data_IF_186203094606
#
_entry.id   IF_186203094606
#
_cell.length_a   1.000
_cell.length_b   1.000
_cell.length_c   1.000
_cell.angle_alpha   90.00
_cell.angle_beta   90.00
_cell.angle_gamma   90.00
#
_symmetry.space_group_name_H-M   'P 1'
#
loop_
_entity.id
_entity.type
_entity.pdbx_description
1 polymer ?
#
# COMPACT_ATOMS: atom_id res chain seq x y z
N UNK A 1 4.35 -2.39 1.54
CA UNK A 1 5.64 -1.96 2.75
C UNK A 1 5.65 -2.55 4.29
N UNK A 2 4.73 -2.14 5.05
CA UNK A 2 4.77 -3.09 6.24
C UNK A 2 4.45 -4.38 6.59
N UNK A 3 4.00 -4.78 5.37
CA UNK A 3 4.01 -6.66 5.72
C UNK A 3 5.42 -7.12 5.09
N UNK A 4 5.96 -6.07 3.89
CA UNK A 4 7.40 -6.59 3.29
C UNK A 4 8.24 -6.52 4.59
N UNK A 5 8.32 -5.49 5.42
CA UNK A 5 9.18 -5.52 6.42
C UNK A 5 9.32 -7.22 7.25
N UNK A 6 8.56 -7.27 7.49
CA UNK A 6 7.94 -8.56 8.67
C UNK A 6 9.45 -9.31 8.28
N UNK A 7 9.26 -9.93 7.17
CA UNK A 7 9.88 -10.98 6.63
C UNK A 7 11.04 -10.56 5.54
N UNK A 8 11.87 -9.56 5.42
CA UNK A 8 12.79 -9.32 4.69
C UNK A 8 14.25 -10.01 4.84
N UNK A 9 14.27 -10.71 5.67
CA UNK A 9 15.32 -11.60 5.97
C UNK A 9 15.27 -12.82 4.35
N UNK A 10 14.08 -13.20 4.26
CA UNK A 10 13.79 -14.27 3.06
C UNK A 10 14.40 -13.81 2.46
N UNK A 11 15.11 -12.52 1.64
CA UNK A 11 15.60 -11.75 0.58
C UNK A 11 16.79 -13.06 0.80
N UNK A 12 17.05 -13.03 1.68
CA UNK A 12 19.14 -14.11 1.56
C UNK A 12 18.35 -15.59 0.69
N UNK A 13 17.46 -16.09 1.42
CA UNK A 13 16.78 -17.58 0.61
C UNK A 13 16.73 -17.78 -0.64
N UNK A 14 15.82 -16.45 -1.14
CA UNK A 14 15.86 -16.16 -2.87
C UNK A 14 17.20 -15.88 -3.33
N UNK A 15 17.99 -15.18 -2.69
CA UNK A 15 19.21 -15.40 -3.57
C UNK A 15 20.15 -16.88 -3.23
N UNK A 16 20.09 -17.15 -2.26
CA UNK A 16 20.84 -18.54 -2.38
C UNK A 16 20.41 -19.70 -2.28
N UNK A 17 19.26 -19.55 -3.20
CA UNK A 17 18.59 -20.27 -4.06
C UNK A 17 18.45 -20.07 -5.80
N UNK A 18 18.54 -19.07 -5.80
CA UNK A 18 19.10 -18.16 -7.15
C UNK A 18 17.52 -18.10 -7.84
N UNK A 19 16.21 -17.63 -6.76
CA UNK A 19 15.21 -17.84 -7.14
C UNK A 19 14.27 -15.99 -7.81
N UNK A 20 14.42 -16.27 -9.11
CA UNK A 20 13.62 -15.23 -9.87
C UNK A 20 12.39 -14.60 -9.33
N UNK A 21 12.47 -14.16 -8.10
CA UNK A 21 11.16 -13.71 -6.98
C UNK A 21 11.51 -12.50 -7.67
N UNK A 22 9.85 -11.94 -7.76
CA UNK A 22 9.82 -10.26 -8.04
C UNK A 22 8.57 -10.01 -7.03
N UNK A 23 9.69 -8.91 -5.83
CA UNK A 23 9.19 -8.58 -4.54
C UNK A 23 8.56 -7.19 -5.36
N UNK A 24 7.14 -6.69 -5.50
CA UNK A 24 6.28 -5.54 -5.98
C UNK A 24 6.05 -4.84 -4.70
N UNK A 25 6.57 -4.28 -4.52
CA UNK A 25 5.98 -3.02 -3.25
C UNK A 25 5.22 -1.93 -3.58
N UNK A 26 3.82 -1.80 -3.27
CA UNK A 26 3.55 -0.67 -3.17
C UNK A 26 3.08 -0.10 -1.67
N UNK A 27 4.27 1.49 -1.88
CA UNK A 27 4.89 1.73 -0.53
C UNK A 27 4.28 3.08 -0.34
N UNK A 28 2.98 3.16 0.56
CA UNK A 28 2.53 4.65 0.60
C UNK A 28 3.55 4.62 2.14
N UNK A 29 4.11 4.48 2.66
CA UNK A 29 4.45 4.85 4.17
C UNK A 29 3.83 4.74 4.83
N UNK A 30 2.37 3.94 5.30
CA UNK A 30 1.07 3.56 6.24
C UNK A 30 1.08 2.58 5.94
N UNK A 31 1.02 1.93 7.20
CA UNK A 31 0.11 0.76 7.53
C UNK A 31 -1.61 0.81 6.77
N UNK A 32 -1.86 1.03 5.66
CA UNK A 32 -3.09 1.70 4.64
C UNK A 32 -4.58 1.18 4.89
N UNK A 33 -4.44 0.39 5.59
CA UNK A 33 -5.75 -0.86 5.56
C UNK A 33 -6.16 0.07 7.53
N UNK A 34 -5.38 -0.09 7.99
CA UNK A 34 -5.41 0.59 9.51
C UNK A 34 -5.74 2.11 9.52
N UNK A 35 -4.94 2.39 8.91
CA UNK A 35 -5.34 3.99 8.55
C UNK A 35 -6.62 4.56 7.68
N UNK A 36 -6.74 3.43 7.01
CA UNK A 36 -8.15 3.54 6.16
C UNK A 36 -9.35 3.58 7.52
N UNK A 37 -9.04 2.27 8.49
CA UNK A 37 -10.37 2.31 9.30
C UNK A 37 -10.52 3.59 10.48
N UNK A 38 -8.99 4.32 10.84
CA UNK A 38 -9.27 5.13 11.76
C UNK A 38 -9.03 6.45 11.06
N UNK A 39 -9.48 6.38 9.22
CA UNK A 39 -10.38 7.67 9.06
C UNK A 39 -11.60 7.95 8.97
N UNK A 40 -12.20 6.32 8.74
CA UNK A 40 -13.81 5.84 8.67
C UNK A 40 -14.75 5.65 9.65
N UNK A 41 -13.93 5.26 10.91
CA UNK A 41 -14.62 5.03 11.64
C UNK A 41 -14.08 6.00 13.75
N UNK A 42 -12.77 6.42 13.58
CA UNK A 42 -11.55 6.99 14.15
C UNK A 42 -11.52 8.23 14.43
N UNK A 43 -12.26 9.21 13.15
CA UNK A 43 -12.40 10.86 13.01
C UNK A 43 -11.11 11.09 12.64
N UNK A 44 -10.39 10.49 11.74
CA UNK A 44 -8.70 10.85 11.36
C UNK A 44 -7.98 10.61 12.16
N UNK A 45 -7.72 9.74 13.06
CA UNK A 45 -6.87 10.19 14.57
C UNK A 45 -5.87 8.57 14.34
N UNK A 46 -5.35 9.24 13.66
CA UNK A 46 -3.65 8.01 13.55
C UNK A 46 -3.10 7.94 14.54
N UNK A 47 -3.37 6.36 15.00
CA UNK A 47 -2.67 6.00 16.13
C UNK A 47 -2.01 5.06 15.28
N UNK A 48 -0.37 4.95 15.41
CA UNK A 48 0.88 4.46 15.50
C UNK A 48 0.66 3.90 14.19
N UNK A 49 0.11 4.46 12.73
CA UNK A 49 -0.32 3.71 11.77
C UNK A 49 0.47 4.36 10.28
N UNK A 50 1.48 5.08 10.48
CA UNK A 50 2.77 5.76 10.04
C UNK A 50 3.11 5.72 10.08
N UNK A 51 4.61 5.13 9.12
CA UNK A 51 6.14 4.42 8.69
C UNK A 51 7.16 5.59 8.53
N UNK A 52 7.89 6.03 9.26
CA UNK A 52 9.18 7.10 9.23
C UNK A 52 10.48 6.57 8.85
N UNK A 53 10.27 5.32 9.61
CA UNK A 53 11.31 4.91 9.87
C UNK A 53 11.88 3.62 8.56
N UNK A 54 11.32 3.81 7.53
CA UNK A 54 11.23 2.81 6.67
C UNK A 54 12.74 2.54 5.79
N UNK A 55 13.36 1.33 5.85
CA UNK A 55 14.40 1.46 5.09
C UNK A 55 14.43 1.86 3.62
N UNK A 56 15.52 2.25 2.94
CA UNK A 56 15.98 2.12 1.55
C UNK A 56 15.59 0.96 0.81
N UNK A 57 14.55 0.22 0.23
CA UNK A 57 14.15 -0.92 -0.45
C UNK A 57 15.20 -1.04 -1.02
N UNK A 58 16.00 -0.20 -1.67
CA UNK A 58 16.74 -0.79 -3.05
C UNK A 58 17.76 -0.76 -2.66
N UNK A 59 18.72 -0.38 -1.59
CA UNK A 59 19.80 -0.32 -0.91
C UNK A 59 19.86 -1.70 -0.26
N UNK A 60 18.36 -2.04 0.76
CA UNK A 60 18.17 -2.97 1.28
C UNK A 60 18.37 -4.29 -0.11
N UNK A 61 18.01 -4.53 -1.06
CA UNK A 61 17.94 -5.14 -2.31
C UNK A 61 19.20 -5.39 -2.63
N UNK A 62 20.21 -4.71 -2.68
CA UNK A 62 21.20 -4.95 -3.30
C UNK A 62 22.46 -4.78 -2.03
N UNK A 63 22.09 -5.02 -0.80
CA UNK A 63 22.51 -5.73 0.08
C UNK A 63 22.46 -7.05 0.47
N UNK A 64 21.62 -7.83 -0.12
CA UNK A 64 21.44 -8.83 -0.03
C UNK A 64 21.75 -9.40 -1.24
N UNK A 65 22.23 -8.97 -2.16
CA UNK A 65 22.74 -9.20 -3.46
C UNK A 65 21.75 -9.17 -4.63
N UNK A 66 20.40 -8.56 -4.62
CA UNK A 66 19.25 -8.79 -4.96
C UNK A 66 19.56 -7.32 -6.09
N UNK A 67 18.56 -7.89 -7.03
CA UNK A 67 18.35 -6.45 -8.14
C UNK A 67 17.03 -5.17 -7.12
N UNK A 68 17.50 -3.99 -6.72
CA UNK A 68 16.69 -2.81 -6.59
C UNK A 68 16.19 -2.28 -7.58
N UNK A 69 14.56 -1.79 -7.52
CA UNK A 69 14.51 -0.66 -8.31
C UNK A 69 13.59 0.09 -7.83
N UNK A 70 13.04 1.36 -8.46
CA UNK A 70 12.15 2.36 -7.75
C UNK A 70 11.46 2.88 -8.74
N UNK A 71 10.03 3.21 -8.88
CA UNK A 71 9.06 4.27 -9.06
C UNK A 71 8.43 5.02 -8.55
N UNK A 72 9.02 6.26 -8.73
CA UNK A 72 8.23 7.38 -7.61
C UNK A 72 7.42 8.17 -8.28
N UNK A 73 7.21 7.84 -10.03
CA UNK A 73 6.26 8.90 -10.65
C UNK A 73 5.38 7.60 -11.24
N UNK A 74 3.84 7.72 -12.24
CA UNK A 74 3.72 7.21 -12.91
C UNK A 74 4.20 6.68 -14.10
N UNK A 75 4.79 7.85 -15.07
CA UNK A 75 5.84 7.72 -15.67
C UNK A 75 7.18 7.18 -16.05
N UNK A 76 7.07 6.44 -14.80
CA UNK A 76 8.21 5.36 -14.57
C UNK A 76 7.96 3.98 -14.43
N UNK A 77 6.61 3.99 -14.00
CA UNK A 77 6.30 2.55 -13.36
C UNK A 77 6.60 1.46 -14.43
N UNK A 78 5.98 1.87 -16.10
CA UNK A 78 5.92 0.78 -17.32
C UNK A 78 7.63 0.40 -17.40
N UNK A 79 8.45 1.21 -16.93
CA UNK A 79 9.67 0.89 -17.31
C UNK A 79 10.45 0.27 -16.66
N UNK A 80 9.91 0.98 -15.05
CA UNK A 80 10.32 -0.61 -13.49
C UNK A 80 9.89 -1.89 -13.85
N UNK A 81 8.69 -1.46 -14.59
CA UNK A 81 8.01 -3.27 -14.62
C UNK A 81 8.48 -3.96 -16.32
N UNK A 82 8.68 -2.93 -16.99
CA UNK A 82 9.79 -3.79 -17.75
C UNK A 82 11.20 -4.50 -17.52
N UNK A 83 11.66 -3.64 -16.74
CA UNK A 83 12.92 -3.73 -15.74
C UNK A 83 12.81 -4.84 -14.99
N UNK A 84 11.91 -5.04 -14.37
CA UNK A 84 12.06 -6.30 -13.28
C UNK A 84 11.59 -7.13 -13.58
N UNK A 85 10.86 -7.67 -15.04
CA UNK A 85 10.63 -8.65 -15.45
C UNK A 85 12.00 -9.53 -16.54
N UNK A 86 12.73 -8.60 -17.42
CA UNK A 86 14.14 -9.21 -17.95
C UNK A 86 14.70 -9.64 -16.65
N UNK A 87 14.96 -9.01 -15.77
CA UNK A 87 16.10 -9.60 -14.73
C UNK A 87 16.25 -11.16 -14.74
N UNK A 88 16.64 -11.65 -14.34
CA UNK A 88 17.11 -13.10 -14.08
C UNK A 88 17.28 -13.52 -12.52
N UNK A 89 17.38 -11.72 -11.76
CA UNK A 89 18.24 -12.48 -10.30
C UNK A 89 16.36 -12.42 -9.28
N UNK A 90 16.85 -12.23 -8.33
CA UNK A 90 15.17 -11.68 -7.26
C UNK A 90 15.17 -10.12 -7.62
N UNK A 91 14.37 -9.42 -7.47
CA UNK A 91 13.89 -8.19 -7.89
C UNK A 91 12.77 -7.37 -6.51
N UNK A 92 13.69 -6.59 -6.29
CA UNK A 92 12.51 -5.43 -5.36
C UNK A 92 12.32 -4.47 -5.66
N UNK A 93 11.34 -4.22 -6.15
CA UNK A 93 10.69 -3.25 -6.67
C UNK A 93 9.42 -2.33 -6.12
N UNK A 94 10.22 -0.87 -5.38
CA UNK A 94 9.45 -0.34 -4.87
C UNK A 94 8.33 1.01 -5.32
N UNK A 95 7.44 1.02 -5.45
CA UNK A 95 6.76 1.55 -5.86
C UNK A 95 6.04 3.10 -5.23
N UNK A 96 6.15 4.17 -5.34
CA UNK A 96 5.90 4.92 -4.12
C UNK A 96 4.32 5.35 -4.88
N UNK A 97 3.57 5.20 -4.10
CA UNK A 97 2.27 5.25 -4.55
C UNK A 97 1.23 6.45 -3.47
N UNK A 98 0.08 7.13 -3.76
CA UNK A 98 -0.31 8.11 -2.75
C UNK A 98 -0.89 7.57 -1.19
N UNK A 99 -0.67 8.05 -0.18
CA UNK A 99 -0.71 7.77 1.20
C UNK A 99 -2.43 7.93 1.34
N UNK A 100 -3.17 8.47 0.75
CA UNK A 100 -4.33 9.19 1.01
C UNK A 100 -5.54 8.13 0.42
N UNK A 101 -5.20 7.49 -0.55
CA UNK A 101 -5.82 6.44 -1.01
C UNK A 101 -6.08 5.07 -0.48
N UNK A 102 -7.89 4.96 -0.44
CA UNK A 102 -8.99 4.36 0.57
C UNK A 102 -8.84 3.80 -0.82
N UNK A 103 -9.41 2.10 0.00
CA UNK A 103 -10.14 0.87 -1.02
C UNK A 103 -11.39 1.04 -1.19
N UNK A 104 -12.04 1.48 -2.24
CA UNK A 104 -13.45 1.06 -2.85
C UNK A 104 -13.88 -0.36 -3.39
N UNK A 105 -15.32 -0.31 -3.72
CA UNK A 105 -16.00 -0.39 -2.72
C UNK A 105 -16.31 -0.91 -1.56
N UNK A 106 -16.98 -0.92 -0.11
CA UNK A 106 -16.12 -1.16 1.28
C UNK A 106 -17.89 -1.56 1.62
N UNK A 107 -18.16 -2.54 2.04
CA UNK A 107 -19.09 -2.71 2.99
C UNK A 107 -18.44 -2.98 4.75
N UNK A 108 -19.07 -2.60 5.42
CA UNK A 108 -19.03 -1.64 7.18
C UNK A 108 -19.00 -3.32 7.67
N UNK A 109 -18.27 -3.29 8.55
CA UNK A 109 -18.10 -4.70 9.54
C UNK A 109 -20.11 -4.76 10.06
N UNK A 110 -20.29 -5.64 9.75
CA UNK A 110 -22.39 -5.45 10.12
C UNK A 110 -23.30 -5.25 9.68
N UNK A 111 -22.74 -4.30 8.58
CA UNK A 111 -23.54 -4.02 7.00
C UNK A 111 -23.91 -4.96 6.33
N UNK A 112 -25.17 -4.44 5.81
CA UNK A 112 -26.08 -4.93 4.28
C UNK A 112 -25.29 -5.10 3.42
N UNK A 113 -25.28 -6.24 2.32
CA UNK A 113 -24.52 -6.39 0.78
C UNK A 113 -25.14 -4.83 0.37
N UNK A 114 -26.29 -4.19 0.64
CA UNK A 114 -26.84 -3.16 -0.24
C UNK A 114 -25.91 -2.12 0.07
N UNK A 115 -25.66 -2.03 1.52
CA UNK A 115 -25.34 -0.92 2.24
C UNK A 115 -23.79 -0.64 1.98
N UNK A 116 -23.46 -0.41 0.74
CA UNK A 116 -22.24 -0.16 -0.20
C UNK A 116 -21.81 0.97 0.04
N UNK A 117 -20.38 1.34 0.58
CA UNK A 117 -19.42 2.57 0.11
C UNK A 117 -18.91 2.80 -0.76
N UNK A 118 -19.31 3.51 -1.55
CA UNK A 118 -18.76 3.90 -3.22
C UNK A 118 -17.66 4.84 -3.13
N UNK A 119 -16.74 5.27 -3.83
CA UNK A 119 -15.45 5.99 -3.76
C UNK A 119 -16.24 7.19 -4.18
N UNK A 120 -15.78 8.16 -3.72
CA UNK A 120 -16.28 9.74 -3.43
C UNK A 120 -16.77 10.13 -5.27
N UNK A 121 -15.46 10.38 -5.88
CA UNK A 121 -16.01 10.32 -7.49
C UNK A 121 -16.69 9.50 -8.50
N UNK A 122 -17.40 8.58 -7.58
CA UNK A 122 -18.28 7.24 -8.41
C UNK A 122 -19.45 8.28 -8.55
N UNK A 123 -20.41 7.99 -10.03
CA UNK A 123 -21.25 8.51 -10.22
C UNK A 123 -22.35 8.19 -9.49
N UNK A 124 -22.54 6.82 -8.91
CA UNK A 124 -23.39 6.30 -8.38
C UNK A 124 -23.52 6.12 -6.75
N UNK A 125 -22.43 6.88 -6.24
CA UNK A 125 -22.38 7.24 -4.46
C UNK A 125 -23.35 8.30 -4.37
N UNK A 126 -24.05 7.58 -2.88
CA UNK A 126 -25.45 8.50 -2.44
C UNK A 126 -24.97 10.10 -2.51
N UNK A 127 -25.10 11.29 -2.84
CA UNK A 127 -25.15 12.37 -2.09
C UNK A 127 -25.29 12.43 -0.44
N UNK A 128 -24.43 12.34 0.00
CA UNK A 128 -24.31 13.00 1.71
C UNK A 128 -24.91 14.79 1.75
N UNK A 129 -26.39 14.28 2.06
CA UNK A 129 -27.46 15.30 2.86
C UNK A 129 -26.88 15.40 3.99
N UNK A 130 -26.16 16.64 4.25
CA UNK A 130 -25.67 16.92 5.23
C UNK A 130 -26.40 16.82 6.81
N UNK A 131 -27.07 16.41 7.21
CA UNK A 131 -28.11 16.27 8.39
C UNK A 131 -27.30 16.77 9.52
N UNK A 132 -28.04 18.38 9.62
CA UNK A 132 -27.51 18.75 10.88
C UNK A 132 -28.54 18.46 12.04
N UNK A 133 -27.23 17.99 12.92
CA UNK A 133 -28.13 18.16 13.74
C UNK A 133 -28.04 16.90 14.93
N UNK A 134 -27.42 16.77 16.55
CA UNK A 134 -27.58 15.41 17.85
C UNK A 134 -26.64 14.71 17.29
N UNK A 135 -26.30 13.98 18.69
CA UNK A 135 -26.17 14.65 20.14
C UNK A 135 -24.65 14.18 20.65
N UNK A 136 -24.19 14.74 21.55
CA UNK A 136 -23.27 15.11 22.40
C UNK A 136 -23.99 13.82 23.85
N UNK A 137 -23.13 13.08 24.11
CA UNK A 137 -22.95 12.91 25.31
C UNK A 137 -22.19 11.78 25.54
#
# INVERSE_FOLDING_TARGET
EASWVMNMQEMSTLVQYRLPVKSFILNNSYMGMVRQWQDFFHGNRHAESYMDSLPDFVKLAEAFGAVGLRATTPDELDDVIKEMIKVKRPVVADIVVDRAENVYPMIPGGAAHNEIMLAPADPSAPVKHEEDGMATV
#
